data_IF_135430553151
#
_entry.id   IF_135430553151
#
_cell.length_a   1.000
_cell.length_b   1.000
_cell.length_c   1.000
_cell.angle_alpha   90.00
_cell.angle_beta   90.00
_cell.angle_gamma   90.00
#
_symmetry.space_group_name_H-M   'P 1'
#
loop_
_entity.id
_entity.type
_entity.pdbx_description
1 polymer ?
#
# COMPACT_ATOMS: atom_id res chain seq x y z
N UNK A 1 -12.48 0.83 9.21
CA UNK A 1 -11.26 1.05 8.40
C UNK A 1 -10.51 0.41 8.99
N UNK A 2 -10.07 -0.81 8.67
CA UNK A 2 -8.82 -1.60 9.17
C UNK A 2 -7.08 -0.59 9.26
N UNK A 3 -7.32 -0.88 11.26
CA UNK A 3 -6.15 -0.02 11.10
C UNK A 3 -4.81 -0.73 10.63
N UNK A 4 -4.23 -0.49 9.22
CA UNK A 4 -3.50 -0.71 8.85
C UNK A 4 -1.89 -0.28 9.26
N UNK A 5 -1.29 -1.02 10.05
CA UNK A 5 0.17 -0.74 10.56
C UNK A 5 0.91 -0.34 9.36
N UNK A 6 0.95 0.72 9.00
CA UNK A 6 1.50 1.57 7.51
C UNK A 6 1.22 3.20 7.76
N UNK A 7 1.91 3.54 6.93
CA UNK A 7 1.66 4.92 6.39
C UNK A 7 1.10 5.02 5.35
N UNK A 8 0.12 5.83 4.83
CA UNK A 8 -0.86 5.91 3.80
C UNK A 8 -0.97 7.29 3.13
N UNK A 9 -0.86 7.61 1.88
CA UNK A 9 -1.38 8.64 1.22
C UNK A 9 -2.58 8.70 0.35
N UNK A 10 -3.39 9.63 0.55
CA UNK A 10 -4.74 9.66 -0.61
C UNK A 10 -4.70 10.81 -1.77
N UNK A 11 -4.70 9.85 -3.15
CA UNK A 11 -4.91 10.99 -3.92
C UNK A 11 -6.43 10.82 -4.58
N UNK A 12 -7.03 12.05 -3.91
CA UNK A 12 -8.36 12.31 -4.72
C UNK A 12 -8.76 13.07 -5.64
N UNK A 13 -9.83 12.38 -6.56
CA UNK A 13 -10.46 13.37 -7.90
C UNK A 13 -9.40 13.60 -8.48
N UNK A 14 -8.68 12.62 -8.90
CA UNK A 14 -7.42 12.69 -10.22
C UNK A 14 -8.21 12.27 -11.69
N UNK A 15 -8.45 13.10 -12.25
CA UNK A 15 -9.14 13.46 -13.41
C UNK A 15 -8.71 11.90 -14.51
N UNK A 16 -8.39 10.59 -14.13
CA UNK A 16 -7.94 9.75 -14.74
C UNK A 16 -9.03 8.52 -14.94
N UNK A 17 -8.91 7.62 -15.22
CA UNK A 17 -9.42 6.46 -15.75
C UNK A 17 -9.63 5.33 -14.55
N UNK A 18 -9.75 4.81 -13.70
CA UNK A 18 -9.52 4.10 -13.22
C UNK A 18 -8.85 2.79 -13.69
N UNK A 19 -9.26 1.87 -14.66
CA UNK A 19 -8.56 1.07 -15.62
C UNK A 19 -7.17 1.41 -15.87
N UNK A 20 -6.82 2.71 -16.61
CA UNK A 20 -5.62 3.31 -16.91
C UNK A 20 -4.67 3.40 -15.36
N UNK A 21 -5.21 3.84 -14.30
CA UNK A 21 -4.23 3.81 -12.60
C UNK A 21 -4.12 2.48 -12.57
N UNK A 22 -5.25 1.83 -12.84
CA UNK A 22 -4.66 -0.21 -12.17
C UNK A 22 -3.38 -0.72 -13.05
N UNK A 23 -3.42 -0.21 -13.95
CA UNK A 23 -2.51 -1.02 -14.64
C UNK A 23 -1.35 -0.79 -14.67
N UNK A 24 -1.04 0.36 -14.15
CA UNK A 24 0.58 1.28 -13.12
C UNK A 24 0.35 0.16 -11.79
N UNK A 25 -0.63 0.60 -10.83
CA UNK A 25 -0.25 0.08 -9.84
C UNK A 25 -0.50 -1.03 -9.87
N UNK A 26 -0.82 -2.03 -10.21
CA UNK A 26 -0.89 -3.35 -10.43
C UNK A 26 0.53 -3.82 -10.54
N UNK A 27 1.75 -2.97 -11.36
CA UNK A 27 2.98 -3.47 -11.57
C UNK A 27 4.05 -3.02 -9.89
N UNK A 28 3.34 -2.06 -9.26
CA UNK A 28 4.34 -1.71 -7.72
C UNK A 28 3.61 -2.18 -7.12
N UNK A 29 2.72 -2.87 -7.30
CA UNK A 29 2.18 -4.11 -5.53
C UNK A 29 3.02 -4.25 -5.56
N UNK A 30 3.59 -4.14 -3.94
CA UNK A 30 4.69 -5.34 -3.24
C UNK A 30 5.98 -5.10 -4.05
N UNK A 31 6.17 -4.17 -4.13
CA UNK A 31 7.56 -3.47 -4.36
C UNK A 31 7.96 -2.48 -3.85
N UNK A 32 9.75 -2.94 -3.27
CA UNK A 32 10.07 -1.44 -2.72
C UNK A 32 10.14 0.31 -2.94
N UNK A 33 10.60 1.05 -2.57
CA UNK A 33 10.20 2.19 -2.72
C UNK A 33 10.80 2.73 -3.81
N UNK A 34 12.25 2.33 -3.58
CA UNK A 34 13.44 2.71 -4.33
C UNK A 34 12.94 1.82 -6.02
N UNK A 35 12.78 0.73 -6.40
CA UNK A 35 12.41 -0.12 -7.07
C UNK A 35 11.07 0.23 -7.95
N UNK A 36 10.14 1.20 -7.22
CA UNK A 36 9.07 1.99 -8.01
C UNK A 36 9.54 3.20 -8.68
N UNK A 37 10.05 3.99 -7.73
CA UNK A 37 10.72 5.05 -8.21
C UNK A 37 11.30 5.23 -10.08
N UNK A 38 11.91 4.25 -9.85
CA UNK A 38 12.74 4.01 -11.35
C UNK A 38 11.51 3.39 -12.10
N UNK A 39 10.82 2.54 -11.85
CA UNK A 39 9.30 1.86 -12.72
C UNK A 39 8.93 3.22 -13.10
N UNK A 40 8.39 3.86 -12.25
CA UNK A 40 7.30 4.79 -12.45
C UNK A 40 8.24 6.06 -13.27
N UNK A 41 8.87 6.57 -13.37
CA UNK A 41 10.55 7.41 -13.76
C UNK A 41 10.28 7.14 -15.15
N UNK A 42 10.63 5.58 -16.14
CA UNK A 42 10.34 5.08 -16.91
C UNK A 42 9.06 4.39 -18.12
N UNK A 43 8.46 4.34 -16.80
CA UNK A 43 7.03 3.99 -17.88
C UNK A 43 6.31 4.48 -18.77
N UNK A 44 5.95 4.10 -19.65
CA UNK A 44 5.32 5.21 -20.64
C UNK A 44 4.07 5.93 -20.77
N UNK A 45 3.39 5.30 -19.35
CA UNK A 45 2.15 6.00 -19.25
C UNK A 45 1.95 6.98 -18.07
N UNK A 46 0.95 7.95 -18.63
CA UNK A 46 0.64 9.38 -18.52
C UNK A 46 0.28 9.14 -16.87
N UNK A 47 -0.54 7.94 -16.70
CA UNK A 47 -0.76 7.65 -14.72
C UNK A 47 0.42 7.81 -14.09
N UNK A 48 1.69 7.56 -14.32
CA UNK A 48 2.49 7.55 -13.76
C UNK A 48 3.14 8.84 -12.81
N UNK A 49 2.98 9.99 -13.76
CA UNK A 49 2.98 10.89 -12.55
C UNK A 49 2.16 11.27 -11.61
N UNK A 50 0.72 11.04 -11.78
CA UNK A 50 0.11 11.58 -10.25
C UNK A 50 0.42 10.70 -9.46
N UNK A 51 0.95 9.02 -10.00
CA UNK A 51 1.13 7.99 -8.53
C UNK A 51 2.53 8.29 -8.36
N UNK A 52 3.60 8.87 -9.15
CA UNK A 52 4.64 9.23 -8.74
C UNK A 52 4.77 9.99 -7.60
N UNK A 53 4.10 11.07 -7.78
CA UNK A 53 3.69 11.95 -6.53
C UNK A 53 3.18 11.82 -5.26
N UNK A 54 1.85 10.84 -5.45
CA UNK A 54 1.56 9.73 -4.14
C UNK A 54 2.59 9.59 -3.56
N UNK A 55 3.20 8.56 -4.52
CA UNK A 55 4.46 7.59 -3.76
C UNK A 55 5.48 8.42 -2.91
N UNK A 56 6.47 9.64 -3.25
CA UNK A 56 6.71 10.60 -2.80
C UNK A 56 5.97 11.33 -1.71
N UNK A 57 4.56 11.53 -1.46
CA UNK A 57 3.74 11.80 -0.37
C UNK A 57 3.66 10.92 0.53
N UNK A 58 3.42 10.04 0.06
CA UNK A 58 3.44 8.55 1.02
C UNK A 58 4.90 8.48 1.96
N UNK A 59 6.33 8.77 1.75
CA UNK A 59 7.23 8.52 1.97
C UNK A 59 7.64 9.38 2.98
N UNK A 60 6.97 10.47 2.94
CA UNK A 60 7.43 11.95 3.36
C UNK A 60 6.48 11.49 4.50
N UNK A 61 5.47 11.42 4.62
CA UNK A 61 4.57 11.01 5.58
C UNK A 61 5.41 10.40 6.59
N UNK A 62 5.92 9.05 5.96
CA UNK A 62 6.40 7.97 6.52
C UNK A 62 7.74 8.56 7.55
N UNK A 63 8.27 9.11 6.95
CA UNK A 63 9.99 9.88 7.44
C UNK A 63 8.93 10.76 8.70
N UNK A 64 8.49 11.91 8.35
CA UNK A 64 7.80 13.08 9.19
C UNK A 64 7.44 12.57 10.27
N UNK A 65 6.35 11.48 9.97
CA UNK A 65 5.59 11.16 11.38
C UNK A 65 5.90 9.98 11.94
N UNK A 66 6.40 8.83 11.48
CA UNK A 66 6.63 7.70 12.06
C UNK A 66 8.08 7.73 11.94
N UNK A 67 9.19 8.27 11.75
CA UNK A 67 10.57 8.41 11.77
C UNK A 67 11.26 7.06 10.88
N UNK A 68 10.03 6.27 9.72
CA UNK A 68 10.71 5.19 8.89
C UNK A 68 11.99 5.63 7.93
N UNK A 69 12.43 4.47 7.83
CA UNK A 69 13.54 4.87 6.91
C UNK A 69 13.37 4.38 5.06
N UNK A 70 13.66 5.70 4.45
CA UNK A 70 12.80 5.61 3.36
C UNK A 70 13.62 4.08 2.25
N UNK A 71 15.04 3.54 2.87
CA UNK A 71 15.10 2.32 2.16
C UNK A 71 14.84 0.85 3.00
N UNK A 72 14.23 0.94 3.63
CA UNK A 72 13.52 0.00 4.16
C UNK A 72 11.54 -0.32 4.06
N UNK A 73 11.58 1.40 3.30
CA UNK A 73 9.66 1.26 2.90
C UNK A 73 9.30 0.46 1.73
N UNK A 74 8.08 -0.42 1.82
CA UNK A 74 7.90 -1.58 0.90
C UNK A 74 5.93 -1.12 0.52
N UNK A 75 5.54 -0.72 -0.48
CA UNK A 75 4.29 -0.88 -0.67
C UNK A 75 3.69 -2.20 -0.08
N UNK A 76 2.45 -2.05 0.49
CA UNK A 76 1.98 -3.13 0.99
C UNK A 76 0.50 -3.67 0.07
N UNK A 77 -0.01 -2.25 -0.16
CA UNK A 77 -1.17 -2.20 -0.46
C UNK A 77 -1.21 -0.82 -1.16
N UNK A 78 -1.94 -1.22 -2.65
CA UNK A 78 -2.32 0.07 -3.88
C UNK A 78 -3.10 -0.39 -4.21
N UNK A 79 -4.63 0.49 -3.87
CA UNK A 79 -5.76 0.63 -4.50
C UNK A 79 -6.33 1.65 -5.61
N UNK A 80 -6.90 0.98 -6.42
CA UNK A 80 -7.73 2.53 -7.31
C UNK A 80 -9.07 2.12 -7.06
N UNK A 81 -9.87 3.20 -6.67
CA UNK A 81 -11.04 3.27 -6.48
C UNK A 81 -11.63 4.19 -7.31
N UNK A 82 -12.82 3.83 -7.82
CA UNK A 82 -13.86 4.51 -8.93
C UNK A 82 -14.43 6.02 -7.64
N UNK A 83 -14.08 6.91 -8.47
CA UNK A 83 -14.56 8.80 -8.39
C UNK A 83 -15.80 9.05 -8.89
N UNK A 84 -16.07 10.16 -8.72
CA UNK A 84 -17.48 11.00 -9.18
C UNK A 84 -16.89 11.27 -10.88
N UNK A 85 -18.01 10.40 -11.70
CA UNK A 85 -17.77 10.89 -13.31
C UNK A 85 -18.90 11.63 -13.93
N UNK A 86 -18.06 12.60 -14.49
CA UNK A 86 -18.77 13.99 -14.70
C UNK A 86 -19.52 13.20 -16.68
N UNK A 87 -20.74 13.88 -16.56
CA UNK A 87 -21.23 13.63 -17.90
C UNK A 87 -21.23 15.01 -18.86
N UNK A 88 -20.67 14.86 -20.44
CA UNK A 88 -21.03 15.98 -21.01
C UNK A 88 -21.98 15.47 -22.42
N UNK A 89 -22.24 16.04 -22.59
CA UNK A 89 -23.61 15.27 -23.82
C UNK A 89 -22.59 16.02 -25.39
N UNK A 90 -23.28 15.05 -26.29
CA UNK A 90 -22.41 15.49 -27.51
C UNK A 90 -23.23 14.67 -28.53
N UNK A 91 -23.55 16.12 -29.60
CA UNK A 91 -24.21 16.18 -30.33
C UNK A 91 -23.71 15.12 -31.75
N UNK A 92 -24.88 14.46 -32.17
CA UNK A 92 -24.39 13.78 -33.30
C UNK A 92 -25.52 13.92 -34.26
N UNK A 93 -25.00 13.20 -35.76
CA UNK A 93 -26.16 13.14 -36.69
C UNK A 93 -27.33 12.66 -36.20
N UNK A 94 -28.48 13.27 -37.76
CA UNK A 94 -29.84 13.03 -37.66
C UNK A 94 -30.76 13.09 -35.96
N UNK A 95 -29.86 14.47 -35.05
CA UNK A 95 -30.54 14.67 -33.81
C UNK A 95 -30.48 13.92 -32.55
N UNK A 96 -29.45 12.55 -33.25
CA UNK A 96 -29.42 11.96 -31.56
C UNK A 96 -28.31 12.61 -30.91
N UNK A 97 -28.05 12.40 -29.54
CA UNK A 97 -27.10 12.59 -28.83
C UNK A 97 -26.61 11.82 -27.50
N UNK A 98 -25.03 11.70 -27.48
CA UNK A 98 -24.62 10.87 -26.70
C UNK A 98 -24.10 11.34 -25.58
N UNK A 99 -23.86 10.76 -24.53
CA UNK A 99 -23.12 10.86 -23.20
C UNK A 99 -21.60 11.05 -23.58
N UNK A 100 -20.34 11.24 -23.01
CA UNK A 100 -19.22 11.48 -22.90
C UNK A 100 -19.14 11.27 -21.78
N UNK A 101 -18.37 10.38 -20.96
CA UNK A 101 -18.20 10.27 -19.50
C UNK A 101 -16.50 10.50 -19.47
N UNK A 102 -16.21 11.78 -18.25
CA UNK A 102 -15.56 12.02 -17.98
C UNK A 102 -15.09 11.59 -16.62
N UNK A 103 -14.25 10.14 -16.10
CA UNK A 103 -13.68 9.47 -14.63
C UNK A 103 -13.26 10.36 -14.60
N UNK A 104 -13.38 10.16 -12.83
CA UNK A 104 -11.94 10.82 -11.98
C UNK A 104 -12.00 8.91 -11.28
N UNK A 105 -10.85 9.14 -10.30
CA UNK A 105 -10.39 8.06 -9.26
C UNK A 105 -9.75 8.95 -8.04
N UNK A 106 -9.51 7.62 -6.80
CA UNK A 106 -8.82 7.87 -5.44
C UNK A 106 -8.37 6.57 -5.86
N UNK A 107 -6.98 7.19 -5.39
CA UNK A 107 -5.87 6.41 -5.20
C UNK A 107 -5.74 5.67 -3.70
N UNK A 108 -5.25 4.83 -2.98
CA UNK A 108 -4.41 4.87 -2.17
C UNK A 108 -3.56 4.18 -2.21
N UNK A 109 -2.70 4.45 -1.74
CA UNK A 109 -1.20 3.88 -1.58
C UNK A 109 -0.76 4.06 -0.25
N UNK A 110 -0.66 2.80 0.52
CA UNK A 110 0.04 2.20 1.99
C UNK A 110 1.04 1.80 1.85
N UNK A 111 2.37 2.60 2.51
CA UNK A 111 3.68 1.91 2.62
C UNK A 111 3.63 1.16 3.95
N UNK A 112 4.74 0.01 3.90
CA UNK A 112 5.16 -0.26 5.08
C UNK A 112 6.99 -0.29 5.83
N UNK A 113 7.15 -0.42 6.40
CA UNK A 113 8.79 -0.56 6.74
C UNK A 113 9.07 -1.88 7.31
N UNK A 114 10.01 -2.46 6.31
CA UNK A 114 10.31 -3.59 6.26
C UNK A 114 11.30 -3.80 7.81
N UNK A 115 11.89 -3.23 8.02
CA UNK A 115 13.11 -3.41 9.24
C UNK A 115 12.51 -3.70 10.30
N UNK A 116 11.16 -3.75 11.05
CA UNK A 116 10.36 -4.31 12.27
C UNK A 116 10.22 -6.01 12.06
N UNK A 117 9.79 -6.10 10.59
CA UNK A 117 9.97 -7.82 10.29
C UNK A 117 10.81 -8.69 10.54
N UNK A 118 12.21 -8.00 10.34
CA UNK A 118 13.76 -8.43 9.90
C UNK A 118 13.85 -8.75 11.21
N UNK A 119 14.04 -7.76 12.51
CA UNK A 119 14.17 -7.92 13.34
C UNK A 119 13.27 -9.53 14.13
N UNK A 120 11.94 -9.35 13.51
CA UNK A 120 11.10 -10.46 14.10
C UNK A 120 12.02 -11.69 13.32
N UNK A 121 12.11 -11.89 12.24
CA UNK A 121 12.64 -13.21 11.46
C UNK A 121 14.02 -13.59 12.34
N UNK A 122 15.05 -12.77 12.80
CA UNK A 122 15.96 -13.27 12.77
C UNK A 122 15.42 -13.34 14.70
N UNK A 123 15.04 -13.39 15.36
CA UNK A 123 14.43 -13.39 16.70
C UNK A 123 13.51 -15.15 16.54
N UNK A 124 13.03 -14.79 15.45
CA UNK A 124 12.41 -16.47 15.43
C UNK A 124 13.07 -17.64 15.07
N UNK A 125 14.50 -17.14 14.79
CA UNK A 125 15.56 -18.55 14.34
C UNK A 125 16.53 -18.66 15.51
N UNK A 126 16.02 -17.81 16.55
CA UNK A 126 16.55 -17.90 17.95
C UNK A 126 15.75 -19.09 18.78
N UNK A 127 14.54 -19.64 18.72
CA UNK A 127 13.49 -19.92 19.26
C UNK A 127 13.83 -21.68 19.04
N UNK A 128 13.26 -22.31 20.42
CA UNK A 128 13.43 -24.44 20.12
C UNK A 128 12.55 -24.62 19.17
N UNK A 129 12.91 -25.64 18.69
CA UNK A 129 12.24 -26.66 17.37
C UNK A 129 10.54 -26.38 17.97
N UNK A 130 10.17 -26.58 19.50
CA UNK A 130 9.16 -26.81 20.19
C UNK A 130 8.42 -26.20 20.21
N UNK A 131 9.05 -24.32 20.17
CA UNK A 131 8.64 -23.45 20.43
C UNK A 131 8.28 -22.68 18.53
N UNK A 132 8.97 -22.80 18.03
CA UNK A 132 8.70 -22.51 16.21
C UNK A 132 7.40 -23.52 15.91
N UNK A 133 7.16 -24.80 16.48
CA UNK A 133 5.88 -25.43 16.14
C UNK A 133 4.42 -24.48 17.07
N UNK A 134 4.99 -24.60 18.02
CA UNK A 134 3.80 -23.80 18.87
C UNK A 134 3.31 -22.28 18.04
N UNK A 135 4.34 -21.85 17.55
CA UNK A 135 4.05 -20.70 16.69
C UNK A 135 3.51 -20.30 15.21
N UNK A 136 4.40 -21.55 14.52
CA UNK A 136 3.66 -22.23 13.10
C UNK A 136 2.13 -22.61 13.27
N UNK A 137 1.55 -23.00 14.53
CA UNK A 137 0.20 -23.52 15.12
C UNK A 137 -0.57 -22.78 14.76
N UNK A 138 -0.01 -21.72 15.44
CA UNK A 138 -1.40 -19.97 15.74
C UNK A 138 -0.97 -19.26 14.30
N UNK A 139 -0.29 -19.54 13.44
CA UNK A 139 -0.39 -18.62 11.94
C UNK A 139 -1.58 -18.87 10.86
N UNK A 140 -2.22 -20.02 11.39
CA UNK A 140 -3.28 -19.54 10.51
C UNK A 140 -4.24 -18.27 10.68
N UNK A 141 -4.34 -17.67 11.87
CA UNK A 141 -5.17 -16.54 11.85
C UNK A 141 -3.91 -15.43 12.10
N UNK A 142 -3.97 -14.29 11.91
CA UNK A 142 -3.28 -12.86 11.64
C UNK A 142 -3.49 -12.34 12.80
N UNK A 143 -5.12 -12.39 13.50
CA UNK A 143 -5.41 -11.66 14.90
C UNK A 143 -5.08 -12.51 15.46
N UNK A 144 -4.68 -14.09 16.02
CA UNK A 144 -3.75 -14.71 16.86
C UNK A 144 -2.62 -14.10 17.04
N UNK A 145 -2.00 -14.36 15.91
CA UNK A 145 -0.60 -13.87 16.58
C UNK A 145 -0.10 -12.92 16.70
N UNK A 146 -1.12 -11.45 16.45
CA UNK A 146 -1.00 -10.45 17.25
C UNK A 146 -1.37 -10.99 18.70
N UNK A 147 -2.15 -11.05 19.09
CA UNK A 147 -2.77 -11.09 20.28
C UNK A 147 -1.98 -12.58 21.73
N UNK A 148 -1.29 -13.12 20.67
CA UNK A 148 0.21 -14.29 21.13
C UNK A 148 1.36 -13.55 21.41
N UNK A 149 1.32 -12.30 20.76
CA UNK A 149 2.74 -11.49 20.60
C UNK A 149 2.68 -10.93 21.77
N UNK A 150 1.21 -9.83 22.22
CA UNK A 150 0.88 -8.97 22.79
C UNK A 150 1.00 -9.55 24.45
N UNK A 151 0.70 -11.01 24.34
CA UNK A 151 0.69 -12.12 25.32
C UNK A 151 2.11 -12.44 26.04
N UNK A 152 2.64 -12.68 25.33
CA UNK A 152 4.29 -13.01 25.50
C UNK A 152 5.41 -11.82 26.66
N UNK A 153 5.05 -10.66 25.34
CA UNK A 153 5.17 -9.82 25.86
C UNK A 153 4.62 -9.00 27.50
N UNK A 154 2.84 -9.42 27.65
CA UNK A 154 2.99 -9.21 29.08
C UNK A 154 3.44 -10.16 30.33
N UNK A 155 3.71 -11.21 29.90
CA UNK A 155 4.08 -12.23 30.39
C UNK A 155 5.89 -12.12 30.78
N UNK A 156 6.81 -11.16 30.01
CA UNK A 156 7.78 -11.10 30.29
C UNK A 156 8.70 -12.29 29.39
N UNK A 157 8.39 -13.17 28.94
CA UNK A 157 8.93 -14.35 27.96
C UNK A 157 9.26 -13.45 26.51
N UNK A 158 8.98 -11.94 26.33
CA UNK A 158 10.07 -11.68 25.25
C UNK A 158 10.54 -10.41 25.94
N UNK A 159 11.52 -10.08 25.62
CA UNK A 159 12.04 -8.50 25.48
C UNK A 159 12.85 -8.09 24.71
N UNK A 160 11.95 -6.89 23.33
CA UNK A 160 12.26 -6.01 22.66
C UNK A 160 13.67 -5.19 23.14
N UNK A 161 14.39 -5.40 23.24
CA UNK A 161 15.91 -4.45 23.13
C UNK A 161 16.07 -3.75 22.19
#
# INVERSE_FOLDING_TARGET
>A
MERFRGVYALGQYIPMSVHKARRVIDQIRGRSYEETLMILELMPYRACYPILKLVYSAAANGIHNKDFNKAALRICKAVVNKGTTMKKLKPRARGRSYLIKKPTCHITIVLRDTSCMDEFRKNIDAYSKKEKRKVLAAANSIRKFDELVVRLLIKGEMQLD
#
